data_IF_523562434688
#
_entry.id   IF_523562434688
#
_cell.length_a   1.000
_cell.length_b   1.000
_cell.length_c   1.000
_cell.angle_alpha   90.00
_cell.angle_beta   90.00
_cell.angle_gamma   90.00
#
_symmetry.space_group_name_H-M   'P 1'
#
loop_
_entity.id
_entity.type
_entity.pdbx_description
1 polymer ?
#
# COMPACT_ATOMS: atom_id res chain seq x y z
N UNK A 1 27.65 17.63 -1.38
CA UNK A 1 26.78 17.92 -2.73
C UNK A 1 26.83 16.59 -3.55
N UNK A 2 28.66 16.04 -3.48
CA UNK A 2 28.85 14.96 -4.60
C UNK A 2 28.23 13.33 -4.16
N UNK A 3 27.52 13.25 -2.75
CA UNK A 3 27.05 12.30 -2.74
C UNK A 3 25.13 12.28 -2.55
N UNK A 4 24.81 13.57 -2.98
CA UNK A 4 23.19 13.19 -3.64
C UNK A 4 23.00 12.94 -4.91
N UNK A 5 24.17 13.04 -6.13
CA UNK A 5 24.15 12.59 -7.62
C UNK A 5 24.36 11.03 -7.61
N UNK A 6 25.10 10.33 -6.81
CA UNK A 6 25.41 8.72 -6.88
C UNK A 6 23.85 7.79 -6.58
N UNK A 7 23.15 8.89 -5.95
CA UNK A 7 21.96 8.20 -5.43
C UNK A 7 20.75 8.53 -6.94
N UNK A 8 20.76 9.38 -7.26
CA UNK A 8 20.07 9.60 -8.83
C UNK A 8 20.16 8.64 -9.60
N UNK A 9 21.60 8.28 -9.62
CA UNK A 9 21.93 7.66 -10.90
C UNK A 9 22.01 6.18 -10.75
N UNK A 10 21.71 5.43 -9.78
CA UNK A 10 21.04 4.37 -9.13
C UNK A 10 19.53 3.94 -9.97
N UNK A 11 18.59 5.35 -9.06
CA UNK A 11 17.12 5.16 -9.80
C UNK A 11 16.86 5.03 -11.23
N UNK A 12 18.16 5.76 -12.44
CA UNK A 12 17.90 5.78 -13.36
C UNK A 12 18.12 4.67 -14.49
N UNK A 13 18.75 3.67 -13.60
CA UNK A 13 19.61 2.38 -14.63
C UNK A 13 18.26 1.15 -14.18
N UNK A 14 17.17 1.02 -13.43
CA UNK A 14 15.85 0.36 -13.67
C UNK A 14 15.11 0.44 -14.45
N UNK A 15 14.86 1.63 -15.16
CA UNK A 15 13.77 1.59 -16.48
C UNK A 15 13.81 0.97 -17.72
N UNK A 16 15.02 0.17 -17.96
CA UNK A 16 15.37 -0.62 -18.84
C UNK A 16 14.98 -1.63 -19.12
N UNK A 17 14.29 -2.45 -18.30
CA UNK A 17 13.79 -3.57 -18.56
C UNK A 17 12.77 -4.08 -18.89
N UNK A 18 12.60 -4.27 -20.46
CA UNK A 18 11.05 -4.89 -21.04
C UNK A 18 9.66 -5.15 -20.70
N UNK A 19 9.27 -4.22 -21.32
CA UNK A 19 7.41 -4.11 -21.43
C UNK A 19 7.19 -5.59 -21.72
N UNK A 20 7.35 -6.27 -20.57
CA UNK A 20 6.28 -7.84 -21.31
C UNK A 20 4.63 -7.58 -20.70
N UNK A 21 4.25 -8.10 -21.67
CA UNK A 21 2.68 -7.78 -21.52
C UNK A 21 2.09 -8.47 -20.59
N UNK A 22 1.25 -8.12 -19.97
CA UNK A 22 0.18 -9.24 -18.92
C UNK A 22 -0.37 -9.89 -20.08
N UNK A 23 0.00 -11.31 -20.28
CA UNK A 23 -0.73 -11.97 -21.49
C UNK A 23 -1.63 -12.26 -20.69
N UNK A 24 -2.93 -12.65 -21.93
CA UNK A 24 -3.96 -13.74 -21.80
C UNK A 24 -4.12 -14.98 -20.54
N UNK A 25 -4.21 -15.04 -19.49
CA UNK A 25 -4.04 -16.49 -18.90
C UNK A 25 -4.98 -17.35 -19.83
N UNK A 26 -4.28 -18.29 -19.39
CA UNK A 26 -4.76 -19.89 -20.45
C UNK A 26 -6.39 -19.86 -19.25
N UNK A 27 -7.15 -20.43 -20.27
CA UNK A 27 -8.65 -21.09 -19.27
C UNK A 27 -8.82 -21.87 -18.11
N UNK A 28 -7.67 -22.26 -18.02
CA UNK A 28 -7.88 -23.08 -16.85
C UNK A 28 -6.60 -22.22 -15.48
N UNK A 29 -6.05 -20.77 -15.38
CA UNK A 29 -5.23 -20.90 -14.84
C UNK A 29 -6.07 -20.02 -13.17
N UNK A 30 -5.45 -20.67 -12.20
CA UNK A 30 -5.59 -19.94 -11.17
C UNK A 30 -5.94 -18.26 -11.15
N UNK A 31 -7.17 -17.77 -11.13
CA UNK A 31 -7.49 -16.44 -11.00
C UNK A 31 -7.23 -15.84 -9.50
N UNK A 32 -6.63 -16.67 -8.52
CA UNK A 32 -6.69 -15.54 -7.09
C UNK A 32 -5.03 -15.17 -7.54
N UNK A 33 -5.24 -14.02 -6.43
CA UNK A 33 -4.13 -13.29 -6.46
C UNK A 33 -3.65 -12.53 -5.28
N UNK A 34 -2.66 -12.83 -5.01
CA UNK A 34 -1.94 -12.92 -3.54
C UNK A 34 -1.02 -11.63 -3.38
N UNK A 35 -0.98 -10.34 -2.42
CA UNK A 35 0.11 -9.63 -2.10
C UNK A 35 -0.22 -8.53 -1.00
N UNK A 36 0.29 -7.43 -1.88
CA UNK A 36 0.15 -7.00 -0.51
C UNK A 36 1.81 -5.57 -0.55
N UNK A 37 1.91 -5.16 0.58
CA UNK A 37 2.71 -3.83 1.01
C UNK A 37 3.46 -4.07 2.28
N UNK A 38 4.59 -3.55 2.64
CA UNK A 38 5.09 -3.43 3.73
C UNK A 38 6.17 -1.69 3.44
N UNK A 39 5.43 -0.97 4.99
CA UNK A 39 6.15 0.59 5.06
C UNK A 39 7.18 0.50 6.30
N UNK A 40 8.37 1.30 6.39
CA UNK A 40 8.65 1.53 7.12
C UNK A 40 9.38 3.04 7.24
N UNK A 41 9.09 3.47 8.18
CA UNK A 41 9.65 4.69 8.64
C UNK A 41 10.20 5.18 9.82
N UNK A 42 10.55 6.37 9.60
CA UNK A 42 11.66 6.89 11.12
C UNK A 42 10.94 8.16 11.03
N UNK A 43 10.90 9.24 12.30
CA UNK A 43 10.21 9.92 12.41
C UNK A 43 11.43 11.13 13.75
N UNK A 44 11.11 12.39 14.02
CA UNK A 44 11.80 12.88 15.16
C UNK A 44 10.91 12.38 16.42
N UNK A 45 11.58 12.33 17.60
CA UNK A 45 11.22 11.73 18.61
C UNK A 45 11.29 10.87 18.70
N UNK A 46 12.34 10.01 18.37
CA UNK A 46 13.32 7.99 18.34
C UNK A 46 11.17 7.44 17.88
N UNK A 47 10.94 8.55 16.66
CA UNK A 47 9.53 7.73 16.43
C UNK A 47 9.96 6.44 15.07
N UNK A 48 9.45 5.29 15.37
CA UNK A 48 9.22 4.48 14.47
C UNK A 48 7.91 4.15 13.90
N UNK A 49 7.72 3.37 12.71
CA UNK A 49 6.73 2.88 11.99
C UNK A 49 6.80 1.58 11.24
N UNK A 50 5.94 0.84 11.67
CA UNK A 50 6.19 -0.38 10.86
C UNK A 50 4.43 -0.78 9.92
N UNK A 51 4.67 -1.23 9.20
CA UNK A 51 3.13 -1.64 8.41
C UNK A 51 3.27 -2.22 7.46
N UNK A 52 2.07 -3.32 7.50
CA UNK A 52 2.33 -4.71 6.30
C UNK A 52 0.60 -4.48 6.37
N UNK A 53 0.67 -4.91 4.79
CA UNK A 53 -0.74 -4.73 4.05
C UNK A 53 -1.26 -6.16 3.32
N UNK A 54 -1.38 -7.03 3.72
CA UNK A 54 -1.33 -8.13 2.87
C UNK A 54 -2.74 -7.88 2.08
N UNK A 55 -3.08 -8.71 1.17
CA UNK A 55 -4.14 -8.51 -0.28
C UNK A 55 -4.28 -10.13 -0.58
N UNK A 56 -5.90 -10.06 0.12
CA UNK A 56 -5.88 -11.70 -1.63
C UNK A 56 -7.28 -11.16 -2.08
N UNK A 57 -6.97 -11.51 -3.43
CA UNK A 57 -7.89 -10.87 -4.62
C UNK A 57 -8.02 -12.04 -5.83
N UNK A 58 -9.19 -11.59 -6.42
CA UNK A 58 -9.56 -12.22 -7.33
C UNK A 58 -9.70 -11.95 -8.85
N UNK A 59 -9.51 -12.20 -9.85
CA UNK A 59 -9.20 -11.83 -11.17
C UNK A 59 -10.85 -11.70 -11.34
N UNK A 60 -11.63 -10.66 -11.52
CA UNK A 60 -12.76 -11.04 -12.40
C UNK A 60 -12.91 -10.65 -13.81
N UNK A 61 -12.01 -10.07 -14.62
CA UNK A 61 -11.49 -10.55 -15.94
C UNK A 61 -10.75 -10.16 -15.92
N UNK A 62 -9.62 -10.18 -17.33
CA UNK A 62 -8.33 -9.91 -17.41
C UNK A 62 -7.88 -8.51 -16.79
N UNK A 63 -8.23 -7.60 -16.78
CA UNK A 63 -8.16 -5.78 -16.27
C UNK A 63 -8.69 -6.06 -15.11
N UNK A 64 -9.51 -6.48 -14.52
CA UNK A 64 -10.03 -6.42 -13.40
C UNK A 64 -10.23 -7.17 -12.28
N UNK A 65 -9.60 -6.84 -11.17
CA UNK A 65 -9.43 -7.24 -9.92
C UNK A 65 -10.01 -6.62 -8.87
N UNK A 66 -10.82 -7.45 -7.99
CA UNK A 66 -11.37 -7.12 -6.74
C UNK A 66 -11.53 -8.04 -5.39
N UNK A 67 -10.89 -7.75 -4.27
CA UNK A 67 -10.30 -8.44 -3.12
C UNK A 67 -10.83 -8.07 -1.41
N UNK A 68 -10.29 -8.70 -0.47
CA UNK A 68 -9.60 -8.17 -0.14
C UNK A 68 -8.56 -7.50 0.60
N UNK A 69 -8.40 -6.58 1.40
CA UNK A 69 -6.82 -6.13 1.98
C UNK A 69 -7.43 -5.88 3.48
N UNK A 70 -6.10 -6.41 4.14
CA UNK A 70 -5.91 -6.07 5.90
C UNK A 70 -5.09 -4.85 5.70
N UNK A 71 -4.97 -4.44 6.53
CA UNK A 71 -3.60 -4.05 6.91
C UNK A 71 -3.34 -3.90 8.38
N UNK A 72 -2.22 -3.69 9.25
CA UNK A 72 -1.31 -3.56 10.46
C UNK A 72 -0.33 -2.91 10.52
N UNK A 73 -0.32 -2.13 11.56
CA UNK A 73 0.75 -0.73 11.30
C UNK A 73 0.92 -0.90 12.98
N UNK A 74 2.06 -0.81 13.16
CA UNK A 74 2.66 -0.43 14.65
C UNK A 74 3.77 0.91 14.70
N UNK A 75 3.17 1.88 15.57
CA UNK A 75 3.78 3.01 15.81
C UNK A 75 4.60 3.09 16.85
N UNK A 76 5.83 3.92 17.36
CA UNK A 76 6.31 4.08 18.54
C UNK A 76 6.52 4.88 18.35
N UNK A 77 7.24 5.87 19.61
CA UNK A 77 8.06 7.23 19.79
C UNK A 77 8.30 7.26 21.57
N UNK A 78 8.92 7.96 21.80
CA UNK A 78 9.09 8.30 23.04
C UNK A 78 8.08 9.08 24.20
N UNK A 79 7.33 9.20 23.33
CA UNK A 79 5.77 9.77 24.06
C UNK A 79 4.42 8.79 23.76
N UNK A 80 4.34 8.08 22.83
CA UNK A 80 2.93 6.93 22.27
C UNK A 80 3.72 5.69 21.97
N UNK A 81 2.74 4.99 21.89
CA UNK A 81 2.27 3.53 21.37
C UNK A 81 1.04 3.45 20.28
N UNK A 82 1.31 3.62 18.89
CA UNK A 82 -0.19 3.37 18.53
C UNK A 82 -0.45 2.22 17.52
N UNK A 83 -1.26 0.82 17.35
CA UNK A 83 -1.33 0.02 16.98
C UNK A 83 -2.60 -0.02 16.17
N UNK A 84 -2.24 -0.18 14.67
CA UNK A 84 -4.00 0.03 13.72
C UNK A 84 -3.88 -1.42 13.06
N UNK A 85 -5.14 -1.57 13.04
CA UNK A 85 -5.68 -2.53 12.27
C UNK A 85 -6.85 -2.25 11.15
N UNK A 86 -6.52 -2.29 9.99
CA UNK A 86 -7.25 -2.28 9.09
C UNK A 86 -7.87 -3.61 8.30
N UNK A 87 -9.15 -3.34 8.00
CA UNK A 87 -9.72 -4.17 7.21
C UNK A 87 -10.67 -3.46 6.13
N UNK A 88 -11.10 -4.14 4.66
CA UNK A 88 -11.54 -3.48 3.50
C UNK A 88 -11.43 -4.15 2.27
N UNK A 89 -12.49 -4.03 1.76
CA UNK A 89 -12.28 -4.44 0.12
C UNK A 89 -11.66 -3.58 -1.03
N UNK A 90 -11.36 -4.17 -1.87
CA UNK A 90 -10.37 -2.97 -2.95
C UNK A 90 -11.36 -3.68 -4.38
N UNK A 91 -11.03 -2.54 -5.44
CA UNK A 91 -11.12 -2.85 -6.34
C UNK A 91 -9.41 -2.35 -7.31
N UNK A 92 -8.93 -3.22 -8.30
CA UNK A 92 -8.16 -2.51 -9.18
C UNK A 92 -8.04 -2.94 -10.48
N UNK A 93 -7.91 -1.65 -11.42
CA UNK A 93 -8.16 -1.88 -13.16
C UNK A 93 -6.51 -2.00 -13.71
N UNK A 94 -6.19 -2.91 -14.28
CA UNK A 94 -5.01 -3.12 -14.79
C UNK A 94 -5.11 -2.72 -16.64
N UNK A 95 -4.48 -1.45 -16.55
CA UNK A 95 -4.14 -1.21 -18.40
C UNK A 95 -2.83 -0.79 -18.47
N UNK A 96 -2.71 -0.69 -19.98
CA UNK A 96 -1.77 -0.73 -21.14
C UNK A 96 -0.83 -1.03 -20.24
N UNK A 97 -0.69 -2.62 -19.78
CA UNK A 97 -0.05 -3.21 -19.43
C UNK A 97 1.37 -3.47 -18.17
N UNK A 98 0.97 -1.84 -17.75
CA UNK A 98 2.09 -2.02 -16.70
C UNK A 98 1.19 -0.74 -15.92
N UNK A 99 0.53 -0.54 -16.14
CA UNK A 99 -0.26 0.68 -14.83
C UNK A 99 -1.51 0.25 -14.63
N UNK A 100 -2.16 0.56 -13.03
CA UNK A 100 -3.30 0.09 -12.76
C UNK A 100 -3.96 1.70 -11.82
N UNK A 101 -5.65 1.42 -11.64
CA UNK A 101 -5.83 2.76 -10.81
C UNK A 101 -6.75 1.38 -9.76
N UNK A 102 -6.35 2.40 -8.82
CA UNK A 102 -7.56 1.40 -7.28
C UNK A 102 -8.29 2.37 -6.60
N UNK A 103 -9.02 1.63 -6.22
CA UNK A 103 -10.29 1.98 -5.41
C UNK A 103 -10.19 0.72 -3.84
N UNK A 104 -9.91 1.51 -2.91
CA UNK A 104 -9.70 0.57 -1.59
C UNK A 104 -10.24 1.34 -0.58
N UNK A 105 -11.47 0.77 0.26
CA UNK A 105 -12.03 0.68 1.48
C UNK A 105 -11.54 0.40 2.43
N UNK A 106 -10.93 0.85 3.43
CA UNK A 106 -10.71 0.28 4.89
C UNK A 106 -11.34 0.81 6.21
N UNK A 107 -11.46 0.31 6.70
CA UNK A 107 -11.79 0.22 8.24
C UNK A 107 -10.94 0.38 9.31
N UNK A 108 -10.50 1.43 9.97
CA UNK A 108 -9.55 0.97 11.28
C UNK A 108 -9.93 0.89 12.73
N UNK A 109 -9.38 -0.08 13.29
CA UNK A 109 -9.75 0.01 15.19
C UNK A 109 -7.90 0.35 14.98
N UNK A 110 -7.99 1.17 15.75
CA UNK A 110 -6.84 1.96 16.51
C UNK A 110 -6.47 2.38 18.10
N UNK A 111 -5.58 1.17 18.40
CA UNK A 111 -5.89 1.39 19.66
C UNK A 111 -4.34 2.45 20.21
N UNK A 112 -4.91 3.53 20.54
CA UNK A 112 -3.63 4.53 21.34
C UNK A 112 -2.98 4.10 22.42
N UNK A 113 -2.03 4.50 22.94
CA UNK A 113 -1.63 5.06 24.23
C UNK A 113 -0.30 5.79 24.39
N UNK A 114 -0.87 6.46 25.13
CA UNK A 114 0.13 7.70 25.61
C UNK A 114 1.40 6.79 27.15
N UNK A 115 2.10 7.31 26.95
CA UNK A 115 3.54 6.46 27.80
C UNK A 115 3.66 7.64 29.37
N UNK A 116 3.22 8.35 29.15
CA UNK A 116 2.99 9.07 30.54
C UNK A 116 1.99 9.63 31.26
N UNK A 117 0.66 9.38 30.76
CA UNK A 117 0.10 9.77 31.56
C UNK A 117 -1.05 8.42 31.63
N UNK A 118 -0.40 7.01 31.31
CA UNK A 118 -0.64 5.52 31.00
C UNK A 118 -2.36 5.53 30.33
N UNK A 119 -2.50 7.08 29.97
CA UNK A 119 -3.86 6.72 29.13
C UNK A 119 -4.10 6.07 27.88
N UNK A 120 -5.45 5.26 27.70
CA UNK A 120 -5.86 4.36 26.67
C UNK A 120 -6.90 4.93 25.85
N UNK A 121 -6.76 5.31 24.49
CA UNK A 121 -8.08 5.20 23.56
C UNK A 121 -7.92 4.53 22.48
N UNK A 122 -9.20 3.99 22.42
CA UNK A 122 -9.63 2.99 21.01
C UNK A 122 -10.44 3.88 20.65
N UNK A 123 -9.93 4.27 18.66
CA UNK A 123 -11.04 4.81 17.99
C UNK A 123 -11.20 4.43 16.98
N UNK A 124 -12.32 4.46 16.20
CA UNK A 124 -12.24 3.84 14.61
C UNK A 124 -12.12 4.79 13.83
N UNK A 125 -11.75 4.52 12.80
CA UNK A 125 -11.47 5.37 11.39
C UNK A 125 -11.58 4.62 9.99
N UNK A 126 -12.65 5.43 9.01
CA UNK A 126 -12.80 5.17 7.48
C UNK A 126 -11.83 5.71 6.92
N UNK A 127 -11.53 4.91 6.10
CA UNK A 127 -10.68 5.69 5.15
C UNK A 127 -10.81 4.86 3.52
N UNK A 128 -11.02 6.14 2.34
CA UNK A 128 -11.02 5.56 1.20
C UNK A 128 -10.38 6.06 -0.06
N UNK A 129 -9.28 4.74 -0.20
CA UNK A 129 -7.65 5.22 -1.01
C UNK A 129 -8.54 5.12 -2.68
N UNK A 130 -8.31 6.11 -3.22
CA UNK A 130 -8.15 6.25 -4.74
C UNK A 130 -6.71 6.27 -5.10
N UNK A 131 -6.47 5.92 -6.33
CA UNK A 131 -4.91 6.12 -6.75
C UNK A 131 -4.78 5.65 -7.87
N UNK A 132 -3.50 4.89 -8.22
CA UNK A 132 -3.08 4.24 -9.07
C UNK A 132 -1.58 4.51 -9.02
N UNK A 133 -0.74 3.64 -9.82
CA UNK A 133 0.58 3.92 -10.21
C UNK A 133 0.92 2.74 -11.31
N UNK A 134 1.99 2.55 -11.55
CA UNK A 134 3.01 2.03 -12.66
C UNK A 134 3.32 0.58 -11.61
N UNK A 135 3.26 -0.34 -12.31
CA UNK A 135 3.69 -1.70 -12.30
C UNK A 135 4.99 -2.94 -12.79
N UNK A 136 5.69 -3.03 -12.32
CA UNK A 136 6.62 -3.60 -13.00
C UNK A 136 6.43 -5.21 -12.73
N UNK A 137 6.78 -6.15 -13.85
CA UNK A 137 7.27 -7.39 -13.98
C UNK A 137 8.13 -7.83 -12.99
N UNK A 138 8.15 -8.48 -12.50
CA UNK A 138 9.29 -9.03 -11.93
C UNK A 138 9.76 -10.71 -12.16
N UNK A 139 8.81 -11.22 -11.69
CA UNK A 139 8.74 -12.72 -12.32
C UNK A 139 7.55 -13.25 -13.31
N UNK A 140 7.44 -14.77 -13.79
CA UNK A 140 6.10 -15.07 -14.33
C UNK A 140 5.22 -14.78 -14.38
N UNK A 141 4.82 -14.66 -12.55
CA UNK A 141 2.79 -13.89 -12.47
C UNK A 141 3.03 -13.11 -10.98
N UNK A 142 4.23 -12.36 -11.19
CA UNK A 142 4.82 -11.58 -9.96
C UNK A 142 5.22 -10.21 -10.48
N UNK A 143 4.53 -8.70 -9.95
CA UNK A 143 5.09 -7.73 -10.20
C UNK A 143 5.05 -7.00 -8.98
N UNK A 144 5.71 -5.67 -9.02
CA UNK A 144 6.24 -4.58 -7.93
C UNK A 144 4.80 -3.51 -8.50
N UNK A 145 4.12 -3.26 -7.59
CA UNK A 145 3.64 -1.75 -7.49
C UNK A 145 4.35 -0.58 -7.26
N UNK A 146 4.19 0.57 -7.78
CA UNK A 146 4.61 1.51 -7.39
C UNK A 146 3.42 2.85 -7.70
N UNK A 147 3.58 3.13 -6.28
CA UNK A 147 2.19 4.37 -6.96
C UNK A 147 1.52 5.04 -5.86
N UNK A 148 0.63 6.42 -6.14
CA UNK A 148 0.07 7.03 -5.08
C UNK A 148 -1.34 6.87 -4.57
N UNK A 149 -1.45 7.07 -3.67
CA UNK A 149 -3.47 6.84 -3.26
C UNK A 149 -3.52 8.07 -2.32
N UNK A 150 -4.61 8.51 -2.49
CA UNK A 150 -5.28 9.12 -1.48
C UNK A 150 -6.72 9.03 -1.00
N UNK A 151 -6.71 9.39 0.24
CA UNK A 151 -7.98 9.32 1.22
C UNK A 151 -8.82 9.76 1.22
N UNK A 152 -9.73 9.99 -0.27
CA UNK A 152 -10.87 10.84 -0.31
C UNK A 152 -11.47 11.21 1.39
N UNK A 153 -11.49 10.40 2.46
CA UNK A 153 -12.50 11.08 3.44
C UNK A 153 -11.44 11.28 4.08
N UNK A 154 -10.11 11.83 4.27
CA UNK A 154 -9.43 12.65 5.19
C UNK A 154 -9.64 14.06 5.35
N UNK A 155 -9.46 14.15 6.74
CA UNK A 155 -9.92 15.66 7.10
C UNK A 155 -8.93 16.17 8.09
N UNK A 156 -8.15 17.33 7.45
CA UNK A 156 -6.99 18.02 8.00
C UNK A 156 -6.80 17.60 9.79
N UNK A 157 -8.40 17.94 10.18
CA UNK A 157 -7.95 18.62 11.85
C UNK A 157 -8.99 17.45 12.48
N UNK A 158 -9.63 16.32 11.71
CA UNK A 158 -10.03 15.42 12.46
C UNK A 158 -9.61 14.02 12.07
N UNK A 159 -8.70 13.59 11.24
CA UNK A 159 -8.42 12.52 10.75
C UNK A 159 -6.88 12.01 11.39
N UNK A 160 -6.85 10.80 11.93
CA UNK A 160 -6.07 10.24 12.48
C UNK A 160 -3.90 10.46 11.43
N UNK A 161 -4.65 10.29 10.36
CA UNK A 161 -3.94 10.10 9.57
C UNK A 161 -3.34 11.27 9.32
N UNK A 162 -1.84 12.04 9.09
CA UNK A 162 -1.33 13.13 9.35
C UNK A 162 -1.18 13.90 7.98
N UNK A 163 -1.72 13.18 6.38
CA UNK A 163 -1.98 12.84 5.30
C UNK A 163 -2.76 12.62 4.41
N UNK A 164 -3.06 13.16 3.81
CA UNK A 164 -4.55 11.84 3.14
C UNK A 164 -3.77 11.64 1.87
N UNK A 165 -2.32 12.04 1.27
CA UNK A 165 -1.65 11.42 0.33
C UNK A 165 -0.77 10.43 1.07
N UNK A 166 -0.55 9.20 0.48
CA UNK A 166 0.06 8.36 0.94
C UNK A 166 0.74 7.55 -0.50
N UNK A 167 1.78 6.91 -0.68
CA UNK A 167 3.13 6.41 -1.35
C UNK A 167 2.18 4.77 -1.04
N UNK A 168 2.07 4.30 -2.71
CA UNK A 168 1.82 2.84 -2.29
C UNK A 168 2.96 2.03 -2.97
N UNK A 169 4.17 0.91 -2.17
CA UNK A 169 4.74 0.10 -2.78
C UNK A 169 4.30 -1.46 -2.35
N UNK A 170 4.05 -1.92 -3.19
CA UNK A 170 4.03 -3.27 -2.63
C UNK A 170 3.97 -4.28 -3.77
N UNK A 171 3.80 -5.63 -3.66
CA UNK A 171 4.29 -6.75 -4.48
C UNK A 171 2.80 -7.74 -5.19
N UNK A 172 2.46 -8.07 -6.07
CA UNK A 172 1.20 -8.96 -6.16
C UNK A 172 1.81 -10.31 -7.19
N UNK A 173 1.17 -11.46 -6.87
CA UNK A 173 1.23 -12.34 -7.45
C UNK A 173 -0.30 -12.87 -7.75
N UNK A 174 0.30 -13.79 -8.75
CA UNK A 174 -0.91 -14.26 -9.39
C UNK A 174 -1.68 -13.25 -10.64
N UNK A 175 -1.45 -12.34 -11.47
CA UNK A 175 -1.74 -11.72 -12.38
C UNK A 175 -1.09 -12.45 -13.63
#
# INVERSE_FOLDING_TARGET
MKKFIIGLFFLSSGFLFSQVAVGASPENANRWTFGGGIGVGFGSNSAFYLQASPRVGYRLTDDLEGGVVGSVSWQTSDFYRSTMFGVGPFINYYFARSFYVSANYQHYFINYKDKFYDFKTNTDEDALYLGGGYMQRIGNNSFMQIGLMYNVLWKENSSIFSSGLIPNIGFVVGL
#
